data_IF_437422370802
#
_entry.id   IF_437422370802
#
_cell.length_a   1.000
_cell.length_b   1.000
_cell.length_c   1.000
_cell.angle_alpha   90.00
_cell.angle_beta   90.00
_cell.angle_gamma   90.00
#
_symmetry.space_group_name_H-M   'P 1'
#
loop_
_entity.id
_entity.type
_entity.pdbx_description
1 polymer ?
#
# COMPACT_ATOMS: atom_id res chain seq x y z
N UNK A 1 -2.00 29.36 -17.45
CA UNK A 1 -2.36 28.84 -16.14
C UNK A 1 -3.25 28.36 -16.27
N UNK A 2 -2.68 26.97 -14.98
CA UNK A 2 -3.34 25.96 -14.29
C UNK A 2 -4.35 26.50 -13.15
N UNK A 3 -5.57 26.58 -12.90
CA UNK A 3 -5.81 26.68 -11.73
C UNK A 3 -6.37 25.37 -10.74
N UNK A 4 -6.04 25.54 -9.49
CA UNK A 4 -6.26 24.74 -8.16
C UNK A 4 -7.11 24.93 -7.46
N UNK A 5 -8.09 24.14 -7.27
CA UNK A 5 -8.99 25.11 -6.25
C UNK A 5 -9.00 23.54 -5.08
N UNK A 6 -8.86 23.81 -4.10
CA UNK A 6 -8.66 22.86 -3.18
C UNK A 6 -10.05 23.56 -1.75
N UNK A 7 -11.11 22.85 -1.93
CA UNK A 7 -12.04 22.87 -0.77
C UNK A 7 -12.54 22.34 0.33
N UNK A 8 -12.53 22.71 1.33
CA UNK A 8 -12.52 21.43 2.60
C UNK A 8 -13.93 21.61 3.21
N UNK A 9 -14.55 20.79 4.02
CA UNK A 9 -16.07 21.18 4.99
C UNK A 9 -15.13 21.59 6.21
N UNK A 10 -14.03 21.69 6.37
CA UNK A 10 -13.30 22.06 7.64
C UNK A 10 -13.34 23.52 8.24
N UNK A 11 -13.26 24.06 9.57
CA UNK A 11 -13.08 25.51 9.44
C UNK A 11 -11.72 26.20 9.68
N UNK A 12 -10.87 25.03 9.20
CA UNK A 12 -9.11 25.57 9.00
C UNK A 12 -9.05 24.41 8.11
N UNK A 13 -7.73 25.27 7.11
CA UNK A 13 -6.80 24.37 6.13
C UNK A 13 -5.23 24.57 6.15
N UNK A 14 -4.59 23.86 5.89
CA UNK A 14 -3.48 23.85 6.70
C UNK A 14 -2.61 23.80 4.92
N UNK A 15 -2.17 24.26 4.82
CA UNK A 15 -1.08 23.50 3.34
C UNK A 15 0.43 23.49 4.00
N UNK A 16 0.90 22.10 3.57
CA UNK A 16 2.32 21.64 3.15
C UNK A 16 2.40 21.50 2.05
N UNK A 17 3.53 22.73 1.40
CA UNK A 17 4.58 22.44 -0.13
C UNK A 17 5.69 22.08 -0.14
N UNK A 18 5.52 21.07 -0.53
CA UNK A 18 6.87 20.42 -0.46
C UNK A 18 7.31 20.08 -1.68
N UNK A 19 8.37 21.35 -1.81
CA UNK A 19 9.39 21.14 -3.46
C UNK A 19 11.03 19.98 -3.16
N UNK A 20 11.78 19.31 -4.33
CA UNK A 20 12.10 19.05 -4.41
C UNK A 20 12.93 18.68 -5.76
N UNK A 21 13.64 18.57 -5.61
CA UNK A 21 14.74 18.68 -6.99
C UNK A 21 13.92 17.81 -8.92
N UNK A 22 13.74 16.93 -7.76
CA UNK A 22 12.83 15.82 -8.50
C UNK A 22 11.91 14.87 -7.69
N UNK A 23 10.95 14.02 -7.81
CA UNK A 23 9.68 13.35 -7.66
C UNK A 23 10.54 12.52 -6.39
N UNK A 24 11.53 11.99 -6.53
CA UNK A 24 12.01 11.24 -5.11
C UNK A 24 12.14 11.82 -4.06
N UNK A 25 12.71 13.14 -4.38
CA UNK A 25 13.39 14.06 -3.29
C UNK A 25 12.16 14.73 -2.58
N UNK A 26 11.13 14.81 -3.52
CA UNK A 26 9.75 15.19 -2.91
C UNK A 26 8.57 14.15 -2.15
N UNK A 27 9.24 12.63 -2.64
CA UNK A 27 8.78 11.71 -1.52
C UNK A 27 9.14 12.02 -0.14
N UNK A 28 10.66 11.75 -0.30
CA UNK A 28 11.29 11.69 1.16
C UNK A 28 11.53 12.51 2.29
N UNK A 29 10.89 14.07 1.59
CA UNK A 29 10.32 14.78 2.38
C UNK A 29 9.17 14.93 2.98
N UNK A 30 8.19 14.31 1.77
CA UNK A 30 6.86 14.27 2.38
C UNK A 30 6.68 13.03 3.55
N UNK A 31 7.02 12.21 3.51
CA UNK A 31 7.39 10.71 4.22
C UNK A 31 8.54 10.92 5.21
N UNK A 32 9.28 12.05 5.49
CA UNK A 32 9.65 12.44 6.72
C UNK A 32 8.99 13.84 7.60
N UNK A 33 8.13 13.90 7.01
CA UNK A 33 7.42 14.90 7.93
C UNK A 33 5.92 13.88 8.25
N UNK A 34 5.52 13.02 7.65
CA UNK A 34 4.48 12.26 7.61
C UNK A 34 4.15 11.01 8.24
N UNK A 35 5.60 10.30 8.29
CA UNK A 35 5.81 9.03 8.78
C UNK A 35 6.32 8.52 7.67
N UNK A 36 7.75 7.50 7.96
CA UNK A 36 8.42 6.55 7.19
C UNK A 36 7.27 5.41 7.39
N UNK A 37 7.16 4.82 6.20
CA UNK A 37 6.97 2.80 6.30
C UNK A 37 7.94 1.99 6.80
N UNK A 38 7.40 1.68 7.44
CA UNK A 38 8.45 0.24 8.35
C UNK A 38 8.54 -0.56 7.18
N UNK A 39 9.80 -0.93 7.40
CA UNK A 39 10.37 -2.49 6.09
C UNK A 39 8.87 -3.73 6.36
N UNK A 40 8.72 -4.14 5.99
CA UNK A 40 7.96 -4.92 6.17
C UNK A 40 8.07 -6.73 6.10
N UNK A 41 8.38 -7.49 6.99
CA UNK A 41 8.87 -8.91 6.89
C UNK A 41 8.80 -9.38 5.75
N UNK A 42 10.02 -10.13 5.01
CA UNK A 42 10.11 -10.79 3.79
C UNK A 42 9.21 -11.56 3.27
N UNK A 43 8.21 -12.44 4.16
CA UNK A 43 7.64 -13.08 3.88
C UNK A 43 6.13 -12.38 2.79
N UNK A 44 5.97 -11.24 3.15
CA UNK A 44 4.98 -10.33 2.77
C UNK A 44 5.23 -10.01 1.18
N UNK A 45 6.45 -10.31 0.54
CA UNK A 45 6.62 -10.28 -0.85
C UNK A 45 6.63 -11.49 -1.48
N UNK A 46 6.11 -12.53 -1.03
CA UNK A 46 5.50 -13.80 -1.62
C UNK A 46 4.47 -13.76 -2.45
N UNK A 47 4.39 -14.88 -2.81
CA UNK A 47 2.78 -15.12 -3.53
C UNK A 47 1.65 -15.14 -2.73
N UNK A 48 0.53 -14.30 -2.86
CA UNK A 48 -0.74 -14.54 -1.95
C UNK A 48 -1.89 -14.73 -2.43
N UNK A 49 -2.48 -15.78 -2.25
CA UNK A 49 -3.93 -16.22 -2.20
C UNK A 49 -4.82 -16.26 -1.47
N UNK A 50 -6.25 -15.22 -1.96
CA UNK A 50 -7.30 -14.80 -1.55
C UNK A 50 -8.67 -15.69 -1.79
N UNK A 51 -9.71 -15.48 -1.01
CA UNK A 51 -11.04 -16.18 -1.43
C UNK A 51 -11.76 -15.15 -0.84
N UNK A 52 -12.96 -14.75 -1.64
CA UNK A 52 -14.27 -13.53 -0.74
C UNK A 52 -14.93 -14.60 0.44
N UNK A 53 -14.81 -16.26 -0.19
CA UNK A 53 -15.34 -16.78 1.58
C UNK A 53 -14.74 -18.19 1.68
N UNK A 54 -14.67 -18.37 2.37
CA UNK A 54 -14.35 -20.37 2.79
C UNK A 54 -15.35 -20.57 3.30
N UNK A 55 -16.55 -21.70 2.46
CA UNK A 55 -17.34 -22.11 3.28
C UNK A 55 -17.08 -23.23 4.19
N UNK A 56 -16.37 -24.11 3.73
CA UNK A 56 -15.50 -25.12 4.79
C UNK A 56 -13.91 -25.51 4.67
N UNK A 57 -13.61 -26.07 6.16
CA UNK A 57 -12.15 -26.35 6.19
C UNK A 57 -11.68 -26.89 4.54
N UNK A 58 -12.59 -27.40 3.73
CA UNK A 58 -12.04 -28.33 2.89
C UNK A 58 -11.45 -27.00 1.70
N UNK A 59 -11.93 -26.25 1.18
CA UNK A 59 -11.89 -25.17 0.64
C UNK A 59 -10.64 -24.70 0.81
N UNK A 60 -10.32 -24.08 2.01
CA UNK A 60 -8.83 -23.69 2.66
C UNK A 60 -7.81 -24.94 2.07
N UNK A 61 -8.19 -26.26 2.38
CA UNK A 61 -6.92 -26.82 1.91
C UNK A 61 -6.54 -27.18 0.83
N UNK A 62 -7.85 -27.28 -0.27
CA UNK A 62 -7.44 -27.13 -1.38
C UNK A 62 -6.46 -25.77 -1.81
N UNK A 63 -7.15 -24.38 -1.60
CA UNK A 63 -6.23 -23.28 -1.94
C UNK A 63 -4.92 -23.75 -1.42
N UNK A 64 -4.99 -24.19 0.02
CA UNK A 64 -2.96 -24.54 0.27
C UNK A 64 -2.43 -25.46 -0.45
N UNK A 65 -2.94 -26.66 -0.83
CA UNK A 65 -2.20 -27.51 -1.85
C UNK A 65 -2.04 -27.23 -3.24
N UNK A 66 -3.51 -26.20 -3.49
CA UNK A 66 -2.98 -25.75 -4.94
C UNK A 66 -1.80 -24.83 -4.94
N UNK A 67 -1.50 -23.66 -4.11
CA UNK A 67 -0.20 -22.99 -3.75
C UNK A 67 1.20 -23.37 -3.34
N UNK A 68 0.94 -24.70 -2.51
CA UNK A 68 2.37 -25.63 -2.80
C UNK A 68 2.36 -26.34 -3.97
N UNK A 69 1.91 -26.50 -4.82
CA UNK A 69 1.81 -27.10 -6.53
C UNK A 69 2.91 -26.32 -7.28
N UNK A 70 1.78 -24.88 -6.87
CA UNK A 70 2.19 -23.81 -7.94
C UNK A 70 3.98 -22.81 -7.55
N UNK A 71 4.28 -23.31 -6.30
CA UNK A 71 5.62 -22.12 -6.05
C UNK A 71 6.60 -23.19 -6.07
N UNK A 72 6.72 -24.54 -6.23
CA UNK A 72 7.99 -25.50 -6.51
C UNK A 72 8.27 -26.22 -7.74
N UNK A 73 7.83 -25.26 -8.95
CA UNK A 73 8.75 -25.75 -10.25
C UNK A 73 9.48 -25.15 -10.35
#
# INVERSE_FOLDING_TARGET
>A
MKDYQIVAESNTLEYHFIYGEDMKEVLSRYTGLTGRPALPPRWVFGPWKSRDAHYSEKDVYEDVNMMRRLTFQ
#
